data_IF_106002023380
#
_entry.id   IF_106002023380
#
_cell.length_a   1.000
_cell.length_b   1.000
_cell.length_c   1.000
_cell.angle_alpha   90.00
_cell.angle_beta   90.00
_cell.angle_gamma   90.00
#
_symmetry.space_group_name_H-M   'P 1'
#
loop_
_entity.id
_entity.type
_entity.pdbx_description
1 polymer ?
#
# COMPACT_ATOMS: atom_id res chain seq x y z
N UNK A 1 35.42 -12.71 0.70
CA UNK A 1 34.44 -13.85 -0.24
C UNK A 1 33.29 -13.06 0.46
N UNK A 2 32.43 -11.99 -0.16
CA UNK A 2 31.26 -11.22 0.01
C UNK A 2 30.18 -12.30 -0.98
N UNK A 3 29.84 -13.23 -0.09
CA UNK A 3 28.64 -13.94 -0.88
C UNK A 3 27.33 -13.14 -0.86
N UNK A 4 27.68 -12.42 -1.75
CA UNK A 4 26.05 -11.28 -2.06
C UNK A 4 24.66 -12.94 -2.69
N UNK A 5 24.17 -13.06 -1.25
CA UNK A 5 23.12 -14.25 -1.12
C UNK A 5 21.80 -13.65 -1.46
N UNK A 6 21.25 -13.79 -3.15
CA UNK A 6 19.75 -13.16 -3.23
C UNK A 6 18.87 -14.73 -3.42
N UNK A 7 17.92 -14.83 -3.08
CA UNK A 7 17.05 -15.79 -2.94
C UNK A 7 15.57 -15.21 -3.15
N UNK A 8 15.10 -15.52 -3.75
CA UNK A 8 13.45 -15.79 -4.15
C UNK A 8 12.46 -16.93 -3.00
N UNK A 9 11.37 -16.28 -1.99
CA UNK A 9 11.19 -16.99 -1.53
C UNK A 9 9.33 -16.54 -1.57
N UNK A 10 8.14 -17.72 -1.24
CA UNK A 10 6.88 -17.75 -1.21
C UNK A 10 7.01 -17.83 0.21
N UNK A 11 6.20 -16.82 0.32
CA UNK A 11 6.09 -16.59 2.53
C UNK A 11 4.14 -16.61 2.29
N UNK A 12 4.05 -17.90 2.89
CA UNK A 12 2.85 -18.22 3.65
C UNK A 12 2.53 -17.28 4.54
N UNK A 13 1.24 -16.44 4.82
CA UNK A 13 0.91 -15.75 5.92
C UNK A 13 -0.18 -16.11 6.49
N UNK A 14 -0.53 -17.18 6.17
CA UNK A 14 -2.00 -18.10 6.68
C UNK A 14 -2.12 -17.93 8.00
N UNK A 15 -1.23 -17.69 8.91
CA UNK A 15 -1.36 -17.73 10.07
C UNK A 15 -1.74 -16.44 10.85
N UNK A 16 -2.04 -15.14 10.41
CA UNK A 16 -2.44 -14.44 10.27
C UNK A 16 -3.94 -14.28 10.25
N UNK A 17 -4.64 -15.06 9.67
CA UNK A 17 -5.79 -15.09 10.21
C UNK A 17 -6.45 -15.46 11.41
N UNK A 18 -5.63 -15.97 12.07
CA UNK A 18 -5.92 -16.33 13.72
C UNK A 18 -5.97 -15.42 14.89
N UNK A 19 -4.92 -14.20 14.42
CA UNK A 19 -5.02 -12.87 14.72
C UNK A 19 -6.64 -12.06 15.07
N UNK A 20 -6.82 -11.70 15.61
CA UNK A 20 -7.87 -10.26 16.06
C UNK A 20 -7.60 -9.58 14.89
N UNK A 21 -8.73 -9.19 14.14
CA UNK A 21 -8.85 -8.68 12.38
C UNK A 21 -7.90 -7.22 12.62
N UNK A 22 -8.01 -6.69 13.43
CA UNK A 22 -6.87 -5.34 13.50
C UNK A 22 -5.69 -5.40 13.47
N UNK A 23 -5.50 -6.29 13.66
CA UNK A 23 -3.67 -6.44 13.92
C UNK A 23 -3.43 -7.42 13.03
N UNK A 24 -4.21 -7.45 11.76
CA UNK A 24 -3.78 -9.09 10.64
C UNK A 24 -2.63 -8.30 10.03
N UNK A 25 -2.70 -7.46 9.48
CA UNK A 25 -1.22 -6.51 8.39
C UNK A 25 -0.19 -6.49 9.32
N UNK A 26 -0.26 -6.30 10.94
CA UNK A 26 1.09 -5.67 11.86
C UNK A 26 1.36 -7.03 12.17
N UNK A 27 0.43 -8.61 12.37
CA UNK A 27 1.03 -9.16 12.56
C UNK A 27 1.84 -9.88 11.34
N UNK A 28 1.55 -9.83 9.69
CA UNK A 28 1.53 -10.37 8.24
C UNK A 28 3.22 -9.55 8.69
N UNK A 29 3.80 -8.33 8.67
CA UNK A 29 4.87 -7.76 8.71
C UNK A 29 5.50 -8.66 9.73
N UNK A 30 5.34 -8.94 10.97
CA UNK A 30 5.94 -9.86 11.93
C UNK A 30 6.12 -10.74 11.26
N UNK A 31 5.53 -11.42 10.70
CA UNK A 31 5.82 -13.00 10.29
C UNK A 31 6.84 -12.82 9.00
N UNK A 32 6.64 -11.78 8.27
CA UNK A 32 8.06 -11.77 7.10
C UNK A 32 9.42 -11.53 7.55
N UNK A 33 9.48 -11.20 9.17
CA UNK A 33 10.42 -10.38 9.74
C UNK A 33 11.09 -11.89 10.92
N UNK A 34 10.11 -12.77 10.97
CA UNK A 34 10.32 -14.02 11.22
C UNK A 34 10.83 -15.00 10.65
N UNK A 35 10.20 -14.68 9.16
CA UNK A 35 11.01 -16.07 7.90
C UNK A 35 12.32 -15.05 7.41
N UNK A 36 12.53 -13.98 7.77
CA UNK A 36 13.73 -13.23 7.39
C UNK A 36 14.59 -13.92 8.44
N UNK A 37 14.56 -13.26 9.23
CA UNK A 37 15.43 -14.25 10.67
C UNK A 37 15.92 -15.42 10.38
N UNK A 38 15.35 -16.62 10.49
CA UNK A 38 15.01 -18.16 10.53
C UNK A 38 16.12 -18.24 8.87
N UNK A 39 15.51 -17.58 8.08
CA UNK A 39 16.12 -18.31 6.44
C UNK A 39 17.51 -17.44 6.26
N UNK A 40 17.88 -16.20 6.74
CA UNK A 40 19.24 -15.67 6.56
C UNK A 40 19.67 -15.33 7.66
N UNK A 41 19.52 -15.85 8.83
CA UNK A 41 20.30 -15.57 10.32
C UNK A 41 21.07 -14.16 10.35
N UNK A 42 20.38 -13.14 10.31
CA UNK A 42 20.76 -12.03 10.76
C UNK A 42 19.59 -11.58 11.44
N UNK A 43 20.31 -10.78 12.04
CA UNK A 43 18.72 -9.88 13.54
C UNK A 43 18.13 -8.52 12.60
N UNK A 44 19.10 -8.07 11.91
CA UNK A 44 18.43 -6.91 11.06
C UNK A 44 17.66 -6.82 10.33
N UNK A 45 16.77 -6.72 10.02
CA UNK A 45 15.99 -6.85 8.75
C UNK A 45 15.21 -5.36 8.41
N UNK A 46 15.49 -5.20 6.93
CA UNK A 46 14.68 -3.77 6.58
C UNK A 46 13.93 -4.26 5.50
N UNK A 47 12.25 -3.72 5.27
CA UNK A 47 11.46 -4.14 4.67
C UNK A 47 11.24 -2.83 3.51
N UNK A 48 11.42 -3.28 2.42
CA UNK A 48 11.20 -1.81 1.38
C UNK A 48 9.70 -1.65 1.56
N UNK A 49 9.11 -0.50 1.13
CA UNK A 49 8.10 -0.01 1.09
C UNK A 49 6.76 -0.34 0.18
N UNK A 50 7.54 -0.74 -0.75
CA UNK A 50 6.54 -1.25 -1.91
C UNK A 50 6.13 -2.85 -0.98
N UNK A 51 6.81 -3.37 -0.87
CA UNK A 51 6.21 -4.80 0.23
C UNK A 51 5.12 -4.13 1.03
N UNK A 52 5.75 -3.32 2.00
CA UNK A 52 4.39 -3.21 2.98
C UNK A 52 3.29 -2.32 2.35
N UNK A 53 3.32 -1.12 1.12
CA UNK A 53 2.50 -0.78 0.19
C UNK A 53 1.37 -2.07 -0.05
N UNK A 54 1.77 -3.26 -0.58
CA UNK A 54 1.14 -4.28 -0.95
C UNK A 54 0.61 -5.06 0.33
N UNK A 55 1.20 -5.22 1.44
CA UNK A 55 0.77 -5.94 2.47
C UNK A 55 -0.39 -5.37 3.10
N UNK A 56 -0.58 -3.73 3.16
CA UNK A 56 -1.95 -2.80 3.40
C UNK A 56 -2.71 -2.02 2.48
N UNK A 57 -2.37 -2.46 0.92
CA UNK A 57 -3.33 -2.67 -0.04
C UNK A 57 -4.89 -2.56 0.21
N UNK A 58 -4.75 -3.46 0.89
CA UNK A 58 -6.48 -4.49 1.26
C UNK A 58 -6.86 -3.61 2.87
N UNK A 59 -6.22 -2.68 3.75
CA UNK A 59 -6.35 -2.17 4.57
C UNK A 59 -5.55 -3.01 5.82
N UNK A 60 -6.06 -3.07 7.00
CA UNK A 60 -5.44 -3.85 8.37
C UNK A 60 -6.15 -5.07 8.27
N UNK A 61 -7.13 -5.21 7.67
CA UNK A 61 -8.14 -6.41 8.15
C UNK A 61 -7.78 -7.96 7.28
N UNK A 62 -7.08 -7.50 5.52
CA UNK A 62 -7.27 -8.48 4.92
C UNK A 62 -5.61 -8.56 4.08
N UNK A 63 -4.59 -8.59 4.68
CA UNK A 63 -3.32 -8.59 4.23
C UNK A 63 -3.59 -10.16 2.96
N UNK A 64 -2.50 -10.35 1.94
CA UNK A 64 -2.30 -11.12 0.92
C UNK A 64 -2.28 -11.97 2.01
N UNK A 65 -2.70 -12.99 1.13
CA UNK A 65 -2.33 -14.60 1.89
C UNK A 65 -1.55 -15.31 1.45
N UNK A 66 -0.54 -14.65 0.46
CA UNK A 66 0.60 -15.43 0.40
C UNK A 66 1.30 -14.32 -0.33
N UNK A 67 3.13 -14.20 -0.45
CA UNK A 67 3.36 -13.12 -0.82
C UNK A 67 4.76 -13.67 -1.34
N UNK A 68 5.35 -13.32 -2.53
CA UNK A 68 6.49 -13.57 -3.10
C UNK A 68 7.70 -12.33 -2.72
N UNK A 69 8.62 -12.55 -2.41
CA UNK A 69 9.56 -11.77 -1.94
C UNK A 69 11.24 -12.00 -2.10
N UNK A 70 11.71 -11.37 -2.83
CA UNK A 70 13.59 -11.35 -2.93
C UNK A 70 13.74 -10.78 -1.61
N UNK A 71 15.17 -11.83 -1.38
CA UNK A 71 16.13 -11.76 -0.25
C UNK A 71 17.01 -11.23 -0.24
N UNK A 72 17.97 -9.95 -0.39
CA UNK A 72 18.83 -9.58 -0.42
C UNK A 72 19.95 -9.58 0.94
N UNK A 73 21.09 -10.00 1.14
CA UNK A 73 21.64 -10.07 1.98
C UNK A 73 23.20 -9.06 1.83
N UNK A 74 22.52 -7.52 2.30
CA UNK A 74 24.02 -6.62 2.24
C UNK A 74 25.21 -6.72 2.56
N UNK A 75 26.46 -6.47 2.71
CA UNK A 75 27.58 -6.47 3.17
C UNK A 75 27.57 -5.84 4.67
N UNK A 76 26.76 -4.82 5.17
CA UNK A 76 26.46 -3.70 6.04
C UNK A 76 25.74 -4.67 6.74
N UNK A 77 25.30 -6.10 6.72
CA UNK A 77 25.10 -6.57 7.37
C UNK A 77 22.93 -7.26 8.03
N UNK A 78 22.44 -6.18 7.09
CA UNK A 78 21.33 -5.94 7.45
C UNK A 78 20.67 -6.96 6.20
N UNK A 79 19.82 -7.38 5.89
CA UNK A 79 18.28 -8.23 4.74
C UNK A 79 17.49 -6.87 4.62
N UNK A 80 17.57 -7.05 3.15
CA UNK A 80 16.71 -5.94 2.98
C UNK A 80 15.77 -7.38 1.89
N UNK A 81 14.54 -6.72 1.80
CA UNK A 81 13.24 -7.38 1.88
C UNK A 81 12.23 -6.70 0.97
N UNK A 82 12.44 -6.81 -0.62
CA UNK A 82 12.13 -6.51 -1.43
C UNK A 82 10.87 -7.40 -2.31
N UNK A 83 9.72 -7.09 -3.01
CA UNK A 83 8.48 -7.39 -3.41
C UNK A 83 9.26 -8.16 -4.72
N UNK A 84 8.65 -9.10 -5.18
CA UNK A 84 8.98 -9.98 -6.68
C UNK A 84 7.72 -9.89 -7.33
N UNK A 85 7.49 -8.89 -8.17
CA UNK A 85 6.72 -9.07 -9.56
C UNK A 85 7.10 -10.01 -10.61
N UNK A 86 6.42 -11.20 -10.32
CA UNK A 86 6.56 -12.01 -11.86
C UNK A 86 6.29 -11.40 -12.71
N UNK A 87 7.10 -10.20 -13.04
CA UNK A 87 7.22 -9.42 -14.45
C UNK A 87 8.07 -10.03 -15.30
N UNK A 88 7.53 -11.29 -15.70
CA UNK A 88 8.11 -11.60 -17.42
C UNK A 88 7.68 -10.08 -18.10
N UNK A 89 9.04 -9.74 -18.75
CA UNK A 89 9.36 -8.33 -19.13
C UNK A 89 8.04 -9.35 -20.28
N UNK A 90 7.01 -7.86 -20.95
CA UNK A 90 6.60 -8.45 -21.79
C UNK A 90 7.45 -7.81 -23.42
N UNK A 91 8.36 -8.21 -23.57
CA UNK A 91 9.00 -8.49 -24.95
C UNK A 91 8.05 -8.65 -25.79
N UNK A 92 7.74 -7.65 -26.47
CA UNK A 92 7.00 -8.29 -28.44
C UNK A 92 5.68 -8.12 -28.26
N UNK A 93 4.87 -7.19 -28.13
CA UNK A 93 3.64 -6.75 -29.28
C UNK A 93 4.71 -6.24 -30.26
N UNK A 94 4.56 -6.83 -31.32
CA UNK A 94 5.03 -6.35 -33.02
C UNK A 94 3.40 -5.42 -33.20
N UNK A 95 4.22 -3.86 -33.27
CA UNK A 95 3.46 -2.86 -34.42
C UNK A 95 3.53 -3.51 -35.92
N UNK A 96 2.49 -3.11 -36.91
CA UNK A 96 1.68 -3.80 -37.81
C UNK A 96 0.95 -4.35 -38.14
N UNK A 97 -0.53 -4.61 -38.91
CA UNK A 97 -0.39 -3.40 -39.85
C UNK A 97 -1.88 -2.67 -39.87
N UNK A 98 -1.91 -1.23 -40.02
CA UNK A 98 -2.86 -0.28 -40.31
C UNK A 98 -4.00 -0.71 -41.72
N UNK A 99 -4.78 -0.54 -41.40
CA UNK A 99 -6.15 0.33 -42.88
C UNK A 99 -7.60 -0.67 -42.75
N UNK A 100 -8.42 -0.01 -42.68
CA UNK A 100 -8.86 1.08 -42.80
C UNK A 100 -10.74 1.14 -43.25
N UNK A 101 -11.58 1.55 -42.53
CA UNK A 101 -12.30 2.69 -42.31
C UNK A 101 -13.73 2.56 -43.43
N UNK A 102 -15.00 3.14 -43.22
CA UNK A 102 -15.68 4.07 -41.80
C UNK A 102 -17.07 3.86 -41.54
N UNK A 103 -17.99 4.10 -40.62
CA UNK A 103 -18.60 5.53 -40.85
C UNK A 103 -19.89 5.70 -39.95
N UNK A 104 -20.22 6.84 -39.91
CA UNK A 104 -21.25 7.23 -38.45
C UNK A 104 -21.20 6.67 -37.16
N UNK A 105 -20.80 7.69 -36.04
CA UNK A 105 -21.27 9.30 -36.26
C UNK A 105 -22.54 9.53 -35.44
N UNK A 106 -22.99 9.79 -34.23
CA UNK A 106 -23.19 10.69 -33.31
C UNK A 106 -23.17 10.88 -32.03
N UNK A 107 -22.13 11.93 -31.56
CA UNK A 107 -22.63 13.07 -30.55
C UNK A 107 -23.42 13.55 -30.48
N UNK A 108 -23.80 14.02 -29.62
CA UNK A 108 -23.63 15.42 -29.29
C UNK A 108 -24.55 15.71 -27.70
N UNK A 109 -22.99 16.63 -27.39
CA UNK A 109 -22.75 17.96 -26.84
C UNK A 109 -23.80 18.18 -25.23
N UNK A 110 -23.44 18.35 -23.92
CA UNK A 110 -23.23 19.71 -23.34
C UNK A 110 -24.69 19.32 -22.81
N UNK A 111 -24.71 20.03 -21.17
CA UNK A 111 -25.65 21.12 -20.57
C UNK A 111 -24.82 20.80 -19.01
N UNK A 112 -24.22 22.23 -18.54
CA UNK A 112 -23.75 22.15 -17.32
C UNK A 112 -24.92 23.54 -16.91
N UNK A 113 -25.03 23.64 -15.44
CA UNK A 113 -25.97 24.52 -14.60
C UNK A 113 -24.43 24.84 -13.69
N UNK A 114 -23.90 25.90 -13.66
CA UNK A 114 -23.49 26.74 -12.27
C UNK A 114 -24.98 27.03 -12.21
N UNK A 115 -25.48 27.70 -10.85
CA UNK A 115 -25.74 28.27 -9.53
C UNK A 115 -26.81 28.12 -8.41
N UNK A 116 -25.75 28.05 -7.09
CA UNK A 116 -26.59 29.11 -6.47
C UNK A 116 -25.82 29.03 -4.43
N UNK A 117 -24.96 29.86 -4.81
CA UNK A 117 -24.68 30.56 -3.05
C UNK A 117 -25.64 31.89 -3.18
N UNK A 118 -26.46 31.70 -1.64
CA UNK A 118 -26.28 33.26 -1.44
C UNK A 118 -25.61 32.90 0.35
N UNK A 119 -24.40 33.94 0.19
CA UNK A 119 -24.61 33.86 1.78
C UNK A 119 -25.04 35.12 2.23
N UNK A 120 -24.84 35.59 3.74
CA UNK A 120 -25.10 36.28 4.68
C UNK A 120 -26.46 36.00 5.59
N UNK A 121 -27.11 36.18 6.68
CA UNK A 121 -26.25 37.20 7.68
C UNK A 121 -26.17 37.16 8.84
N UNK A 122 -25.24 37.07 9.35
CA UNK A 122 -24.83 37.42 10.96
C UNK A 122 -25.11 39.22 11.19
N UNK A 123 -25.51 39.14 12.27
CA UNK A 123 -25.21 39.01 13.86
C UNK A 123 -25.80 39.55 15.10
N UNK A 124 -25.83 39.60 16.01
CA UNK A 124 -25.31 39.98 17.46
C UNK A 124 -26.47 39.66 18.98
N UNK A 125 -25.94 39.50 20.12
CA UNK A 125 -26.23 39.90 20.90
C UNK A 125 -27.57 39.07 21.89
N UNK A 126 -27.18 38.30 22.96
CA UNK A 126 -26.45 38.82 24.39
C UNK A 126 -26.07 37.93 25.03
N UNK A 127 -24.66 37.75 25.65
CA UNK A 127 -23.99 38.20 26.66
C UNK A 127 -24.88 37.08 28.27
N UNK A 128 -24.05 36.76 29.41
CA UNK A 128 -23.36 36.03 29.95
C UNK A 128 -23.46 35.69 31.60
N UNK A 129 -23.37 34.03 31.76
CA UNK A 129 -23.37 34.43 33.63
C UNK A 129 -22.09 33.07 33.83
N UNK A 130 -21.14 33.38 34.34
CA UNK A 130 -20.36 33.35 35.67
C UNK A 130 -20.36 32.22 36.02
N UNK A 131 -18.96 31.08 36.14
CA UNK A 131 -18.60 30.80 37.71
C UNK A 131 -17.23 30.35 37.33
N UNK A 132 -16.19 30.95 38.36
CA UNK A 132 -15.06 30.27 38.84
C UNK A 132 -15.02 30.63 40.48
N UNK A 133 -13.72 29.68 41.12
CA UNK A 133 -12.59 29.54 40.80
C UNK A 133 -12.29 28.22 40.93
N UNK A 134 -10.94 28.02 41.13
CA UNK A 134 -10.30 27.12 41.92
C UNK A 134 -8.20 27.50 41.53
N UNK A 135 -7.84 28.08 42.29
CA UNK A 135 -6.33 28.10 42.42
C UNK A 135 -5.98 28.51 43.73
N UNK A 136 -5.40 27.77 44.62
CA UNK A 136 -4.25 27.58 45.58
C UNK A 136 -3.43 26.17 45.56
#
# INVERSE_FOLDING_TARGET
MSQELERVYTINLGKVLLSQSQHRAVRAINMIKEFARHHMKVEQIKIEEELAHLIWAKGVRSPPRKIRVRMSKTDEGYVLVSPYTDEVEPAVIPEKDTKQIPDKVEEPAKEAPKKEEPAKEAPKKEEPAKEAPKKE
#
